data_IF_313470818527
#
_entry.id   IF_313470818527
#
_cell.length_a   1.000
_cell.length_b   1.000
_cell.length_c   1.000
_cell.angle_alpha   90.00
_cell.angle_beta   90.00
_cell.angle_gamma   90.00
#
_symmetry.space_group_name_H-M   'P 1'
#
loop_
_entity.id
_entity.type
_entity.pdbx_description
1 polymer ?
#
# COMPACT_ATOMS: atom_id res chain seq x y z
N UNK A 1 -9.10 18.00 4.75
CA UNK A 1 -7.92 17.84 3.75
C UNK A 1 -7.33 19.46 2.79
N UNK A 2 -7.68 20.08 3.56
CA UNK A 2 -7.36 21.64 2.88
C UNK A 2 -5.58 21.62 3.11
N UNK A 3 -5.23 21.72 4.15
CA UNK A 3 -3.43 21.97 4.83
C UNK A 3 -2.84 20.39 4.07
N UNK A 4 -3.79 19.34 4.83
CA UNK A 4 -3.16 18.33 3.72
C UNK A 4 -2.93 18.39 2.41
N UNK A 5 -3.96 18.85 1.35
CA UNK A 5 -3.23 19.08 -0.29
C UNK A 5 -2.39 20.12 -0.34
N UNK A 6 -2.24 20.79 0.56
CA UNK A 6 -1.23 21.94 0.32
C UNK A 6 0.18 21.04 0.59
N UNK A 7 0.26 20.22 1.91
CA UNK A 7 1.58 19.69 1.67
C UNK A 7 1.96 18.62 1.16
N UNK A 8 0.58 18.08 0.52
CA UNK A 8 0.93 16.75 -0.38
C UNK A 8 0.79 16.79 -1.96
N UNK A 9 0.87 18.59 -2.65
CA UNK A 9 1.19 19.16 -3.79
C UNK A 9 2.52 19.25 -3.81
N UNK A 10 3.02 19.57 -2.75
CA UNK A 10 4.81 19.97 -2.34
C UNK A 10 5.41 18.70 -2.73
N UNK A 11 5.22 17.60 -2.55
CA UNK A 11 5.86 16.15 -2.33
C UNK A 11 5.39 15.66 -4.29
N UNK A 12 3.91 16.03 -4.80
CA UNK A 12 3.44 15.04 -5.78
C UNK A 12 4.80 14.92 -6.83
N UNK A 13 5.76 16.16 -6.88
CA UNK A 13 6.31 16.16 -8.21
C UNK A 13 7.44 14.88 -7.85
N UNK A 14 7.70 14.67 -6.46
CA UNK A 14 8.74 13.95 -5.76
C UNK A 14 8.31 12.32 -6.34
N UNK A 15 6.80 12.31 -5.63
CA UNK A 15 6.36 10.75 -6.12
C UNK A 15 5.68 10.53 -7.55
N UNK A 16 5.91 11.29 -7.76
CA UNK A 16 5.55 11.55 -10.05
C UNK A 16 6.73 10.88 -10.57
N UNK A 17 8.15 11.51 -9.93
CA UNK A 17 9.20 11.17 -10.47
C UNK A 17 10.11 9.82 -9.81
N UNK A 18 9.44 9.52 -8.79
CA UNK A 18 10.05 7.68 -8.79
C UNK A 18 8.97 6.87 -9.15
N UNK A 19 7.81 7.20 -9.49
CA UNK A 19 6.98 6.43 -10.35
C UNK A 19 7.81 6.25 -11.62
N UNK A 20 7.92 7.50 -12.57
CA UNK A 20 8.98 7.16 -14.12
C UNK A 20 9.94 6.25 -13.79
N UNK A 21 10.65 6.28 -12.59
CA UNK A 21 12.31 5.89 -12.49
C UNK A 21 11.69 4.50 -12.10
N UNK A 22 10.63 4.11 -11.42
CA UNK A 22 9.91 2.53 -11.73
C UNK A 22 9.77 2.13 -12.70
N UNK A 23 9.26 2.63 -13.16
CA UNK A 23 8.33 2.32 -15.00
C UNK A 23 9.10 3.15 -16.32
N UNK A 24 10.49 2.75 -16.19
CA UNK A 24 11.47 3.84 -17.58
C UNK A 24 11.02 4.01 -19.06
N UNK A 25 10.35 2.64 -19.23
CA UNK A 25 9.60 2.75 -20.78
C UNK A 25 8.14 2.04 -20.27
N UNK A 26 7.50 2.36 -21.18
CA UNK A 26 5.76 1.55 -21.59
C UNK A 26 4.57 2.55 -21.88
N UNK A 27 3.96 1.97 -22.13
CA UNK A 27 2.58 3.12 -22.09
C UNK A 27 1.86 3.30 -20.55
N UNK A 28 2.19 4.65 -20.46
CA UNK A 28 1.62 4.79 -18.73
C UNK A 28 0.41 5.92 -18.66
N UNK A 29 -0.31 5.12 -17.66
CA UNK A 29 -1.93 5.63 -17.43
C UNK A 29 -1.70 6.33 -15.94
N UNK A 30 -1.83 7.41 -16.00
CA UNK A 30 -2.28 7.77 -14.71
C UNK A 30 -3.72 8.39 -14.10
N UNK A 31 -4.53 7.53 -12.94
CA UNK A 31 -6.04 7.98 -13.11
C UNK A 31 -5.97 9.01 -11.78
N UNK A 32 -6.71 9.55 -11.60
CA UNK A 32 -7.38 10.45 -10.52
C UNK A 32 -8.62 10.13 -10.16
N UNK A 33 -9.01 9.87 -9.55
CA UNK A 33 -10.13 9.77 -8.55
C UNK A 33 -11.01 10.26 -7.22
N UNK A 34 -11.25 11.92 -7.60
CA UNK A 34 -12.02 12.53 -6.27
C UNK A 34 -12.75 11.40 -5.38
N UNK A 35 -13.40 11.99 -4.43
CA UNK A 35 -14.38 11.10 -3.63
C UNK A 35 -14.73 12.27 -2.52
N UNK A 36 -15.43 12.65 -2.45
CA UNK A 36 -16.46 13.53 -1.10
C UNK A 36 -17.98 12.79 -0.46
N UNK A 37 -18.44 13.11 0.24
CA UNK A 37 -20.22 12.51 0.35
C UNK A 37 -20.87 14.13 -0.21
N UNK A 38 -21.77 13.70 -0.96
CA UNK A 38 -22.44 12.10 -1.31
C UNK A 38 -22.17 12.15 -2.61
N UNK A 39 -20.46 12.81 -3.23
CA UNK A 39 -20.36 12.52 -4.77
C UNK A 39 -19.13 12.06 -4.58
N UNK A 40 -19.04 10.80 -5.35
CA UNK A 40 -17.75 10.35 -5.52
C UNK A 40 -17.22 10.45 -7.58
N UNK A 41 -15.84 11.61 -7.26
CA UNK A 41 -15.49 11.66 -8.59
C UNK A 41 -15.60 13.15 -8.79
N UNK A 42 -14.66 13.49 -9.65
CA UNK A 42 -14.71 12.80 -11.49
C UNK A 42 -13.55 12.14 -11.30
N UNK A 43 -13.35 11.13 -12.30
CA UNK A 43 -12.52 10.89 -12.72
C UNK A 43 -11.77 11.06 -13.38
N UNK A 44 -10.24 11.07 -13.79
CA UNK A 44 -9.13 11.99 -14.43
C UNK A 44 -8.42 10.80 -15.25
N UNK A 45 -8.43 10.70 -16.27
CA UNK A 45 -7.25 9.53 -17.03
C UNK A 45 -6.80 10.33 -17.68
N UNK A 46 -5.24 9.99 -17.62
CA UNK A 46 -4.28 10.67 -18.92
C UNK A 46 -2.82 10.01 -18.76
N UNK A 47 -2.18 9.72 -19.96
CA UNK A 47 -0.71 9.33 -20.15
C UNK A 47 0.40 10.26 -20.06
N UNK A 48 -0.03 11.53 -19.93
CA UNK A 48 0.89 12.62 -20.07
C UNK A 48 0.84 13.09 -18.68
N UNK A 49 2.02 12.97 -17.84
CA UNK A 49 2.27 12.93 -16.74
C UNK A 49 2.40 14.71 -15.97
N UNK A 50 2.67 15.84 -17.56
CA UNK A 50 2.14 16.76 -16.96
C UNK A 50 0.80 17.26 -16.96
N UNK A 51 -0.38 16.58 -17.52
CA UNK A 51 -1.52 16.93 -17.59
C UNK A 51 -1.94 16.02 -16.04
N UNK A 52 -1.79 14.88 -15.60
CA UNK A 52 -1.79 14.87 -14.02
C UNK A 52 -1.11 15.40 -13.54
N UNK A 53 -0.16 15.92 -13.37
CA UNK A 53 0.45 17.05 -11.92
C UNK A 53 -0.72 18.21 -11.99
N UNK A 54 -1.00 18.61 -13.56
CA UNK A 54 -1.97 19.95 -13.25
C UNK A 54 -3.03 19.53 -12.77
N UNK A 55 -3.51 18.13 -13.20
CA UNK A 55 -4.66 17.63 -12.44
C UNK A 55 -4.75 17.67 -10.48
N UNK A 56 -3.26 17.31 -10.31
CA UNK A 56 -3.49 17.03 -8.94
C UNK A 56 -3.12 18.80 -7.96
N UNK A 57 -2.53 19.59 -8.90
CA UNK A 57 -1.99 20.71 -8.28
C UNK A 57 -3.12 21.67 -8.63
N UNK A 58 -4.01 21.58 -9.36
CA UNK A 58 -5.82 22.47 -9.18
C UNK A 58 -6.61 21.61 -8.16
N UNK A 59 -6.10 20.24 -8.00
CA UNK A 59 -7.16 20.06 -6.61
C UNK A 59 -7.51 21.33 -5.65
N UNK A 60 -8.99 21.16 -4.97
CA UNK A 60 -9.64 22.19 -4.17
C UNK A 60 -10.55 21.46 -3.18
N UNK A 61 -9.59 21.31 -2.13
CA UNK A 61 -10.88 20.79 -1.08
C UNK A 61 -12.40 22.20 -1.09
N UNK A 62 -13.19 21.22 -1.26
CA UNK A 62 -14.36 21.78 -1.50
C UNK A 62 -15.38 21.44 -1.05
N UNK A 63 -16.60 21.41 0.53
CA UNK A 63 -17.35 21.02 1.05
C UNK A 63 -16.84 20.45 2.61
N UNK A 64 -17.04 19.47 3.34
CA UNK A 64 -16.92 18.99 3.90
C UNK A 64 -17.56 19.65 5.65
N UNK A 65 -17.10 19.08 6.97
CA UNK A 65 -17.79 19.74 8.26
C UNK A 65 -18.47 17.92 8.97
N UNK A 66 -18.41 17.20 8.15
CA UNK A 66 -19.28 15.66 8.38
C UNK A 66 -17.91 14.94 8.47
N UNK A 67 -18.37 13.93 9.04
CA UNK A 67 -16.93 12.59 9.20
C UNK A 67 -17.55 11.38 9.54
N UNK A 68 -17.81 10.16 8.89
CA UNK A 68 -16.90 9.48 7.40
C UNK A 68 -17.14 9.96 6.01
N UNK A 69 -16.33 9.69 4.91
CA UNK A 69 -16.63 9.72 3.75
C UNK A 69 -16.56 8.94 2.99
N UNK A 70 -16.49 8.96 1.56
CA UNK A 70 -17.20 7.79 0.50
C UNK A 70 -16.11 7.05 0.07
N UNK A 71 -14.90 6.99 0.91
CA UNK A 71 -13.61 6.47 0.28
C UNK A 71 -13.86 4.94 -0.49
N UNK A 72 -14.23 3.97 0.29
CA UNK A 72 -14.56 2.43 -0.03
C UNK A 72 -15.04 2.88 -2.00
N UNK A 73 -15.99 3.24 -1.90
CA UNK A 73 -16.83 3.47 -3.80
C UNK A 73 -15.24 4.74 -3.98
N UNK A 74 -15.19 5.38 -3.91
CA UNK A 74 -13.50 5.78 -4.39
C UNK A 74 -12.45 4.43 -4.62
N UNK A 75 -11.83 3.99 -3.82
CA UNK A 75 -11.23 3.30 -4.33
C UNK A 75 -12.06 1.90 -5.28
N UNK A 76 -13.00 1.89 -4.94
CA UNK A 76 -13.95 0.73 -5.88
C UNK A 76 -13.31 1.36 -7.04
N UNK A 77 -13.85 2.41 -7.18
CA UNK A 77 -13.76 3.08 -8.61
C UNK A 77 -12.69 3.33 -9.31
N UNK A 78 -11.27 3.22 -8.44
CA UNK A 78 -10.33 3.75 -8.89
C UNK A 78 -9.62 2.07 -9.26
N UNK A 79 -9.40 1.20 -8.73
CA UNK A 79 -9.82 -0.19 -9.08
C UNK A 79 -10.21 -0.67 -10.45
N UNK A 80 -11.69 -0.50 -10.73
CA UNK A 80 -12.39 -0.42 -11.95
C UNK A 80 -11.61 0.44 -13.42
N UNK A 81 -11.16 1.56 -12.78
CA UNK A 81 -10.47 2.31 -13.59
C UNK A 81 -9.15 2.42 -14.09
N UNK A 82 -8.81 1.62 -13.02
CA UNK A 82 -7.04 1.45 -13.15
C UNK A 82 -7.01 0.13 -14.03
N UNK A 83 -5.50 -0.01 -14.88
CA UNK A 83 -4.97 -1.14 -15.17
C UNK A 83 -4.77 -1.78 -14.19
N UNK A 84 -4.29 -3.19 -14.35
CA UNK A 84 -3.88 -4.56 -13.44
C UNK A 84 -2.94 -3.94 -12.57
N UNK A 85 -2.48 -4.49 -11.38
CA UNK A 85 -1.55 -4.52 -10.56
C UNK A 85 -0.96 -3.13 -10.61
N UNK A 86 -2.07 -2.20 -10.62
CA UNK A 86 -1.95 -0.63 -10.43
C UNK A 86 -1.04 -0.42 -8.94
N UNK A 87 -0.21 0.68 -8.72
CA UNK A 87 -0.12 1.45 -7.10
C UNK A 87 -1.08 2.28 -7.28
N UNK A 88 -1.88 2.34 -6.10
CA UNK A 88 -2.78 2.82 -5.71
C UNK A 88 -2.47 3.60 -4.27
N UNK A 89 -2.50 5.01 -4.00
CA UNK A 89 -2.45 5.96 -3.28
C UNK A 89 -3.66 6.36 -2.65
N UNK A 90 -4.10 6.01 -2.03
CA UNK A 90 -5.74 6.52 -0.98
C UNK A 90 -5.13 7.88 0.01
N UNK A 91 -5.30 8.64 -0.06
CA UNK A 91 -5.22 10.29 0.61
C UNK A 91 -6.69 10.82 1.13
N UNK A 92 -6.70 10.12 2.54
CA UNK A 92 -7.58 11.19 3.55
C UNK A 92 -7.70 11.82 4.65
N UNK A 93 -7.97 12.74 5.30
CA UNK A 93 -8.12 13.03 6.66
C UNK A 93 -9.34 12.18 7.65
N UNK A 94 -10.15 11.21 6.76
CA UNK A 94 -11.53 10.60 7.36
C UNK A 94 -11.45 9.20 7.22
N UNK A 95 -12.07 9.11 7.87
CA UNK A 95 -12.83 7.22 7.87
C UNK A 95 -13.66 7.00 6.79
N UNK A 96 -13.73 5.64 6.42
CA UNK A 96 -14.30 5.51 5.58
C UNK A 96 -16.06 5.32 5.74
N UNK A 97 -17.06 6.33 5.57
CA UNK A 97 -18.60 5.98 5.43
C UNK A 97 -19.25 4.72 5.37
N UNK A 98 -18.62 4.52 3.93
CA UNK A 98 -19.19 3.20 3.08
C UNK A 98 -18.73 2.08 3.51
N UNK A 99 -17.93 1.81 4.97
CA UNK A 99 -16.99 0.58 5.65
C UNK A 99 -18.58 -0.53 5.52
N UNK A 100 -19.57 -0.26 5.68
CA UNK A 100 -20.72 -1.68 6.49
C UNK A 100 -21.26 -2.04 5.29
N UNK A 101 -21.18 -1.13 4.04
CA UNK A 101 -21.73 -1.31 2.89
C UNK A 101 -21.42 -3.07 1.89
N UNK A 102 -21.34 -3.95 2.78
CA UNK A 102 -21.21 -5.33 2.91
C UNK A 102 -20.64 -5.69 1.00
N UNK A 103 -21.98 -5.24 0.11
CA UNK A 103 -22.08 -5.54 -1.35
C UNK A 103 -20.63 -4.61 -1.81
N UNK A 104 -20.65 -3.38 -1.39
CA UNK A 104 -19.54 -3.07 -2.06
C UNK A 104 -17.86 -3.31 -1.45
N UNK A 105 -17.76 -3.31 -0.10
CA UNK A 105 -16.69 -3.99 0.18
C UNK A 105 -16.24 -5.31 -0.18
N UNK A 106 -17.17 -6.15 -0.14
CA UNK A 106 -17.16 -7.85 -1.39
C UNK A 106 -16.57 -7.68 -2.69
N UNK A 107 -16.82 -6.27 -3.37
CA UNK A 107 -16.92 -6.35 -4.95
C UNK A 107 -15.22 -5.50 -4.39
N UNK A 108 -14.94 -4.25 -3.84
CA UNK A 108 -13.47 -4.06 -3.71
C UNK A 108 -13.04 -5.27 -3.46
N UNK A 109 -13.11 -6.21 -1.99
CA UNK A 109 -11.65 -7.23 -1.97
C UNK A 109 -11.63 -7.72 -3.31
N UNK A 110 -12.54 -8.41 -4.17
CA UNK A 110 -12.61 -8.81 -4.95
C UNK A 110 -11.72 -8.45 -6.34
N UNK A 111 -11.64 -7.08 -6.27
CA UNK A 111 -10.93 -6.20 -7.58
C UNK A 111 -9.73 -6.25 -6.85
N UNK A 112 -9.34 -5.99 -6.04
CA UNK A 112 -7.81 -5.91 -5.12
C UNK A 112 -7.38 -7.34 -5.48
N UNK A 113 -7.92 -8.55 -5.55
CA UNK A 113 -7.33 -9.80 -6.35
C UNK A 113 -7.46 -10.05 -7.20
N UNK A 114 -8.22 -9.77 -8.60
CA UNK A 114 -8.21 -10.05 -9.84
C UNK A 114 -7.24 -8.99 -10.12
N UNK A 115 -7.36 -7.80 -9.96
CA UNK A 115 -6.43 -6.58 -10.55
C UNK A 115 -5.06 -7.09 -9.95
N UNK A 116 -4.64 -7.75 -8.54
CA UNK A 116 -3.59 -8.16 -8.19
C UNK A 116 -2.81 -6.34 -7.74
N UNK A 117 -3.63 -5.08 -7.85
CA UNK A 117 -2.88 -3.73 -7.49
C UNK A 117 -2.36 -3.87 -6.28
N UNK A 118 -1.86 -3.22 -5.48
CA UNK A 118 -1.51 -2.53 -4.50
C UNK A 118 -1.70 -1.47 -3.69
N UNK A 119 -2.34 -1.32 -2.93
CA UNK A 119 -3.17 -0.34 -2.70
C UNK A 119 -2.27 0.38 -0.97
N UNK A 120 -2.00 1.09 -0.86
CA UNK A 120 -1.10 2.60 0.30
C UNK A 120 -2.51 3.75 0.76
N UNK A 121 -2.76 3.35 2.14
CA UNK A 121 -3.60 4.40 2.54
C UNK A 121 -2.65 5.30 2.95
N UNK A 122 -2.40 6.67 2.74
CA UNK A 122 -1.93 7.78 3.24
C UNK A 122 -3.08 8.75 3.99
N UNK A 123 -2.91 8.55 5.84
CA UNK A 123 -4.30 9.30 6.59
C UNK A 123 -3.96 10.03 7.74
N UNK A 124 -4.57 11.04 7.57
CA UNK A 124 -3.68 12.39 8.11
C UNK A 124 -4.41 12.49 8.94
N UNK A 125 -5.83 12.10 9.11
CA UNK A 125 -7.17 12.48 10.33
C UNK A 125 -7.77 11.20 10.48
N UNK A 126 -8.70 11.01 11.66
CA UNK A 126 -9.62 10.17 11.83
C UNK A 126 -10.84 11.08 12.92
N UNK A 127 -12.08 10.41 12.09
CA UNK A 127 -13.12 10.67 12.93
C UNK A 127 -13.62 10.27 14.31
N UNK A 128 -12.96 8.77 14.56
CA UNK A 128 -12.98 8.87 15.87
C UNK A 128 -12.10 8.10 16.74
N UNK A 129 -11.36 6.81 16.24
CA UNK A 129 -10.25 6.53 16.62
C UNK A 129 -9.62 5.66 16.20
N UNK A 130 -8.49 4.56 16.25
CA UNK A 130 -8.05 3.84 15.56
C UNK A 130 -8.85 2.21 15.43
N UNK A 131 -9.30 2.24 16.47
CA UNK A 131 -10.28 1.01 16.68
C UNK A 131 -11.82 1.37 15.90
N UNK A 132 -11.91 2.29 15.54
CA UNK A 132 -13.15 2.45 14.17
C UNK A 132 -13.00 1.78 13.41
N UNK A 133 -14.75 1.22 13.23
CA UNK A 133 -14.62 -0.14 11.78
C UNK A 133 -14.56 0.91 10.50
N UNK A 134 -14.98 2.38 10.61
CA UNK A 134 -14.45 3.00 9.70
C UNK A 134 -13.38 2.85 9.08
N UNK A 135 -12.51 3.32 10.30
CA UNK A 135 -10.64 3.15 10.01
C UNK A 135 -10.72 2.10 9.32
N UNK A 136 -10.70 0.84 10.52
CA UNK A 136 -10.21 -0.50 10.31
C UNK A 136 -10.38 -1.37 8.93
N UNK A 137 -11.67 -0.69 8.20
CA UNK A 137 -12.06 -1.41 6.89
C UNK A 137 -10.35 -0.93 5.96
N UNK A 138 -9.55 0.44 6.16
CA UNK A 138 -8.92 0.37 5.53
C UNK A 138 -7.43 -0.47 5.54
N UNK A 139 -7.16 -0.73 7.09
CA UNK A 139 -6.12 -1.92 7.26
C UNK A 139 -6.30 -2.93 6.44
N UNK A 140 -7.89 -3.48 6.36
CA UNK A 140 -8.15 -5.20 6.13
C UNK A 140 -7.73 -4.78 4.20
N UNK A 141 -8.60 -3.84 4.35
CA UNK A 141 -8.27 -3.57 2.31
C UNK A 141 -6.47 -3.48 1.90
N UNK A 142 -5.80 -2.79 2.78
CA UNK A 142 -4.35 -2.64 2.56
C UNK A 142 -3.37 -3.54 2.73
N UNK A 143 -3.79 -4.42 3.56
CA UNK A 143 -3.19 -5.93 4.03
C UNK A 143 -3.50 -6.86 2.89
N UNK A 144 -4.90 -6.93 2.14
CA UNK A 144 -5.34 -7.97 1.07
C UNK A 144 -4.89 -7.43 -0.23
N UNK A 145 -4.08 -6.26 0.14
CA UNK A 145 -2.92 -5.95 -1.28
C UNK A 145 -1.46 -6.11 -1.11
N UNK A 146 -1.34 -6.38 -0.33
CA UNK A 146 0.33 -6.74 0.43
C UNK A 146 0.60 -4.83 0.46
N UNK A 147 -0.07 -4.09 0.85
CA UNK A 147 0.28 -2.56 1.14
C UNK A 147 -0.15 -2.43 2.12
N UNK A 148 -0.27 -1.34 2.90
CA UNK A 148 0.20 -0.29 4.22
C UNK A 148 -1.16 0.58 4.57
N UNK A 149 -1.40 0.74 5.85
CA UNK A 149 -1.96 2.24 6.16
C UNK A 149 -0.71 2.84 6.69
N UNK A 150 -0.64 4.20 6.47
CA UNK A 150 0.10 5.27 6.99
C UNK A 150 -1.04 6.19 7.56
N UNK A 151 -1.11 6.13 8.97
CA UNK A 151 -1.88 7.19 10.05
C UNK A 151 -0.92 7.61 10.64
N UNK A 152 -0.77 8.94 9.84
CA UNK A 152 0.38 9.65 10.22
C UNK A 152 0.18 11.49 10.17
N UNK A 153 0.36 11.92 11.36
CA UNK A 153 0.33 13.76 11.38
C UNK A 153 1.28 14.46 9.88
N UNK A 154 0.81 15.24 9.35
CA UNK A 154 1.58 16.03 8.20
C UNK A 154 3.09 16.28 8.85
N UNK A 155 3.02 16.61 9.66
CA UNK A 155 4.96 16.89 9.91
C UNK A 155 5.47 16.01 9.82
N UNK A 156 4.81 14.07 9.78
CA UNK A 156 5.32 13.15 9.97
C UNK A 156 5.80 12.41 8.33
N UNK A 157 5.10 12.97 7.50
CA UNK A 157 5.21 12.81 6.10
C UNK A 157 6.47 12.02 5.12
N UNK A 158 7.59 12.59 5.77
CA UNK A 158 8.84 12.17 5.21
C UNK A 158 9.09 10.49 5.86
N UNK A 159 8.06 10.08 6.85
CA UNK A 159 8.46 8.49 7.20
C UNK A 159 7.70 7.46 5.92
N UNK A 160 6.42 8.24 5.59
CA UNK A 160 5.90 7.98 4.76
C UNK A 160 6.75 7.49 3.36
N UNK A 161 6.96 8.65 2.77
CA UNK A 161 8.09 9.14 1.78
C UNK A 161 9.30 8.36 1.57
N UNK A 162 9.93 7.71 2.30
CA UNK A 162 11.06 6.69 2.89
C UNK A 162 10.90 5.44 2.43
N UNK A 163 9.48 4.77 2.93
CA UNK A 163 8.27 3.30 3.00
C UNK A 163 7.89 3.71 1.29
N UNK A 164 7.49 4.76 0.69
CA UNK A 164 7.18 4.57 -0.62
C UNK A 164 8.07 4.63 -2.01
N UNK A 165 9.27 5.46 -1.28
CA UNK A 165 10.74 5.47 -2.12
C UNK A 165 11.22 3.81 -2.66
N UNK A 166 10.95 3.40 -1.25
CA UNK A 166 11.55 1.96 -1.15
C UNK A 166 10.70 1.04 -2.04
N UNK A 167 9.22 1.10 -1.60
CA UNK A 167 8.42 0.44 -2.78
C UNK A 167 9.03 0.51 -3.98
N UNK A 168 8.47 2.26 -4.28
CA UNK A 168 8.53 2.63 -5.88
C UNK A 168 9.77 1.80 -6.54
N UNK A 169 10.96 2.03 -5.69
CA UNK A 169 12.45 1.56 -6.56
C UNK A 169 12.61 0.20 -6.88
N UNK A 170 11.42 -0.53 -6.91
CA UNK A 170 11.60 -1.78 -7.25
C UNK A 170 11.09 -1.82 -8.75
N UNK A 171 11.50 -3.09 -9.62
CA UNK A 171 11.47 -3.04 -10.72
C UNK A 171 9.50 -3.63 -11.15
N UNK A 172 8.64 -3.62 -11.59
CA UNK A 172 7.23 -4.04 -12.04
C UNK A 172 7.45 -5.40 -12.33
N UNK A 173 6.49 -6.37 -11.50
CA UNK A 173 6.93 -7.86 -11.83
C UNK A 173 7.76 -8.82 -10.92
N UNK A 174 8.72 -7.63 -10.66
CA UNK A 174 9.94 -8.32 -9.47
C UNK A 174 9.73 -8.68 -7.88
N UNK A 175 8.42 -8.82 -7.62
CA UNK A 175 7.67 -9.39 -6.63
C UNK A 175 6.61 -10.56 -6.50
N UNK A 176 7.25 -11.51 -5.88
CA UNK A 176 6.64 -12.97 -5.82
C UNK A 176 5.97 -12.71 -4.39
N UNK A 177 4.53 -13.26 -3.90
CA UNK A 177 3.76 -13.56 -2.47
C UNK A 177 4.30 -14.66 -2.35
N UNK A 178 4.79 -15.14 -1.18
CA UNK A 178 5.62 -15.83 -0.85
C UNK A 178 4.72 -16.65 1.07
N UNK A 179 3.95 -15.67 1.39
CA UNK A 179 3.44 -16.09 2.17
C UNK A 179 1.98 -15.08 3.07
N UNK A 180 0.97 -15.21 3.01
CA UNK A 180 -0.11 -14.95 3.57
C UNK A 180 -0.74 -15.64 5.06
N UNK A 181 -1.08 -15.01 5.86
CA UNK A 181 -1.65 -15.80 7.25
C UNK A 181 -2.57 -14.67 7.87
N UNK A 182 -4.06 -15.11 8.64
CA UNK A 182 -4.49 -13.81 9.49
C UNK A 182 -4.89 -14.60 10.67
N UNK A 183 -4.18 -14.35 11.86
CA UNK A 183 -4.37 -14.70 13.62
C UNK A 183 -5.25 -13.79 13.79
N UNK A 184 -5.62 -15.07 15.38
CA UNK A 184 -6.48 -14.50 16.51
C UNK A 184 -5.89 -14.89 17.69
N UNK A 185 -4.53 -15.46 17.27
CA UNK A 185 -3.80 -15.75 18.55
C UNK A 185 -2.37 -14.69 18.92
N UNK A 186 -1.95 -14.93 20.29
CA UNK A 186 -1.14 -13.47 20.44
C UNK A 186 0.24 -13.97 20.12
N UNK A 187 0.40 -15.68 20.56
CA UNK A 187 1.96 -16.23 19.90
C UNK A 187 1.87 -17.21 19.41
N UNK A 188 2.45 -17.43 18.35
CA UNK A 188 2.84 -18.35 17.55
C UNK A 188 3.61 -18.21 16.50
N UNK A 189 4.28 -19.19 15.07
CA UNK A 189 5.21 -19.73 14.16
C UNK A 189 4.56 -20.07 13.06
N UNK A 190 4.89 -19.36 11.92
CA UNK A 190 4.60 -20.31 10.89
C UNK A 190 5.52 -20.40 9.89
N UNK A 191 5.60 -21.05 8.92
CA UNK A 191 6.68 -21.50 8.30
C UNK A 191 6.13 -21.02 7.01
N UNK A 192 7.10 -20.75 5.95
CA UNK A 192 6.96 -20.17 4.78
C UNK A 192 8.01 -20.22 3.96
N UNK A 193 7.97 -20.82 2.56
CA UNK A 193 9.40 -20.91 1.43
C UNK A 193 9.65 -20.06 1.06
N UNK A 194 10.76 -19.85 0.77
CA UNK A 194 11.94 -19.02 -0.57
C UNK A 194 11.88 -19.94 -1.72
N UNK A 195 11.44 -19.88 -2.63
CA UNK A 195 11.61 -21.20 -3.89
C UNK A 195 12.80 -20.61 -4.39
N UNK A 196 12.96 -19.20 -4.80
CA UNK A 196 14.28 -18.56 -5.83
C UNK A 196 14.80 -17.93 -4.88
N UNK A 197 16.40 -17.28 -5.80
CA UNK A 197 16.83 -16.41 -5.23
C UNK A 197 16.39 -15.05 -5.20
N UNK A 198 16.08 -14.21 -3.95
CA UNK A 198 15.56 -12.81 -4.21
C UNK A 198 16.92 -12.12 -3.65
N UNK A 199 16.86 -10.86 -3.81
CA UNK A 199 17.58 -9.55 -3.24
C UNK A 199 17.15 -9.34 -2.05
N UNK A 200 15.42 -9.10 -1.44
CA UNK A 200 15.14 -9.25 -0.45
C UNK A 200 13.69 -10.07 0.13
N UNK A 201 13.25 -9.71 1.16
CA UNK A 201 11.93 -10.28 1.10
C UNK A 201 11.32 -8.92 2.13
N UNK A 202 10.03 -8.56 2.23
CA UNK A 202 9.09 -7.92 2.91
C UNK A 202 8.63 -8.38 3.80
N UNK A 203 8.64 -8.40 5.30
CA UNK A 203 7.00 -9.28 5.79
C UNK A 203 6.23 -7.56 6.17
N UNK A 204 4.93 -7.10 5.96
CA UNK A 204 3.79 -6.66 6.21
C UNK A 204 3.32 -6.89 7.22
N UNK A 205 3.04 -6.39 8.27
CA UNK A 205 2.04 -7.17 9.28
C UNK A 205 1.43 -5.68 9.59
N UNK A 206 -0.31 -6.01 9.64
CA UNK A 206 -1.25 -5.19 10.30
C UNK A 206 -1.36 -5.33 11.77
N UNK A 207 -1.46 -4.87 12.67
CA UNK A 207 -1.96 -5.27 14.31
C UNK A 207 -0.91 -4.80 14.57
N UNK A 208 -1.24 -5.12 16.67
CA UNK A 208 0.10 -4.52 17.01
C UNK A 208 1.01 -6.04 17.62
N UNK A 209 2.49 -5.53 17.32
CA UNK A 209 3.12 -6.15 17.56
C UNK A 209 4.34 -6.02 18.79
N UNK A 210 4.21 -7.27 19.51
CA UNK A 210 5.26 -7.31 20.67
C UNK A 210 6.65 -7.63 20.23
N UNK A 211 6.83 -8.26 19.54
CA UNK A 211 8.38 -9.20 18.98
C UNK A 211 8.33 -9.70 17.54
N UNK A 212 9.40 -9.62 16.86
CA UNK A 212 9.34 -10.94 16.20
C UNK A 212 10.75 -11.50 16.11
N UNK A 213 10.91 -12.38 15.46
CA UNK A 213 11.81 -13.50 14.83
C UNK A 213 11.85 -14.23 13.87
N UNK A 214 12.64 -13.71 12.84
CA UNK A 214 12.86 -14.90 11.72
C UNK A 214 13.85 -15.65 11.17
N UNK A 215 13.61 -17.26 11.26
CA UNK A 215 14.78 -17.76 11.36
C UNK A 215 14.67 -18.32 9.81
N UNK A 216 15.92 -18.57 9.45
CA UNK A 216 16.12 -19.40 7.83
C UNK A 216 16.41 -20.61 8.37
N UNK A 217 16.78 -21.10 7.22
CA UNK A 217 16.75 -23.10 6.54
C UNK A 217 17.95 -23.35 7.74
N UNK A 218 19.07 -22.85 7.94
CA UNK A 218 20.39 -22.83 8.65
C UNK A 218 19.81 -22.98 9.79
N UNK A 219 18.32 -22.92 10.96
CA UNK A 219 18.33 -22.33 12.13
C UNK A 219 18.73 -21.28 12.55
N UNK A 220 19.21 -20.04 11.54
CA UNK A 220 19.95 -18.98 12.37
C UNK A 220 18.75 -17.69 12.24
N UNK A 221 18.68 -17.33 13.70
CA UNK A 221 17.91 -16.02 13.53
C UNK A 221 18.90 -15.08 12.67
N UNK A 222 17.78 -14.23 12.05
CA UNK A 222 18.38 -13.22 10.89
C UNK A 222 18.00 -11.99 11.73
N UNK A 223 19.04 -10.39 10.93
CA UNK A 223 18.98 -9.64 11.55
C UNK A 223 17.51 -8.60 10.35
N UNK A 224 16.89 -8.17 11.38
CA UNK A 224 15.42 -7.97 10.70
C UNK A 224 15.73 -6.15 10.69
N UNK A 225 15.66 -5.67 9.34
CA UNK A 225 15.66 -4.15 9.48
C UNK A 225 14.01 -3.89 9.13
N UNK A 226 13.82 -2.74 10.25
CA UNK A 226 12.72 -1.80 10.45
C UNK A 226 12.50 -0.89 9.34
N UNK A 227 11.84 -1.23 8.51
CA UNK A 227 11.41 0.26 8.25
C UNK A 227 10.19 0.74 7.99
N UNK A 228 9.17 0.23 8.28
CA UNK A 228 8.33 0.91 9.23
C UNK A 228 7.45 0.63 10.38
N UNK A 229 6.88 1.07 11.59
CA UNK A 229 7.41 0.50 13.03
C UNK A 229 5.71 1.73 13.53
N UNK A 230 4.90 1.10 13.35
CA UNK A 230 3.57 2.07 13.87
C UNK A 230 3.10 1.38 14.63
N UNK A 231 2.14 1.79 15.73
CA UNK A 231 1.39 0.80 16.77
C UNK A 231 0.40 -0.38 16.00
N UNK A 232 -0.14 0.21 15.12
CA UNK A 232 -1.36 -0.81 14.41
C UNK A 232 -0.55 -1.75 12.98
N UNK A 233 0.36 -1.69 13.04
CA UNK A 233 1.23 -2.24 11.90
C UNK A 233 2.79 -1.73 11.59
N UNK A 234 3.19 -2.85 11.08
CA UNK A 234 4.83 -2.84 10.76
C UNK A 234 5.65 -3.21 9.52
N UNK A 235 6.30 -2.81 8.98
CA UNK A 235 7.48 -3.14 7.69
C UNK A 235 8.42 -3.72 7.75
N UNK A 236 8.75 -4.69 7.68
CA UNK A 236 10.02 -5.12 7.89
C UNK A 236 10.71 -5.82 6.84
N UNK A 237 12.11 -5.99 6.97
CA UNK A 237 13.05 -6.37 5.53
C UNK A 237 13.94 -7.30 6.00
N UNK A 238 14.41 -8.26 4.95
CA UNK A 238 15.19 -9.26 5.10
C UNK A 238 16.32 -9.45 3.84
N UNK A 239 17.35 -9.25 3.96
CA UNK A 239 18.02 -8.74 2.24
C UNK A 239 19.25 -9.95 2.43
N UNK A 240 19.17 -10.28 0.86
CA UNK A 240 19.65 -12.03 0.36
C UNK A 240 19.59 -13.03 1.43
N UNK A 241 18.17 -13.41 0.94
CA UNK A 241 17.97 -14.64 2.05
C UNK A 241 18.01 -15.64 1.25
N UNK A 242 18.44 -16.68 2.10
CA UNK A 242 18.65 -17.92 1.23
C UNK A 242 17.52 -18.41 0.87
N UNK A 243 17.37 -19.88 -0.32
CA UNK A 243 16.47 -20.78 -0.92
C UNK A 243 16.06 -21.47 0.79
N UNK A 244 14.62 -21.76 0.92
CA UNK A 244 14.51 -22.89 1.65
C UNK A 244 13.27 -22.56 2.46
N UNK A 245 13.19 -23.40 3.33
CA UNK A 245 12.20 -22.63 4.63
C UNK A 245 12.55 -22.09 5.71
N UNK A 246 11.47 -21.37 5.82
CA UNK A 246 11.59 -20.01 6.88
C UNK A 246 10.73 -20.05 8.08
N UNK A 247 11.03 -19.31 9.15
CA UNK A 247 10.05 -19.55 9.67
C UNK A 247 10.14 -18.45 10.41
N UNK A 248 8.56 -17.63 10.90
CA UNK A 248 8.50 -16.64 11.40
C UNK A 248 7.52 -16.60 13.06
N UNK A 249 8.95 -16.04 14.17
CA UNK A 249 7.78 -16.16 15.25
C UNK A 249 7.20 -14.60 15.46
N UNK A 250 6.11 -14.36 15.75
CA UNK A 250 5.23 -13.12 16.16
C UNK A 250 5.06 -13.36 17.77
N UNK A 251 4.84 -12.59 18.44
CA UNK A 251 4.60 -12.05 20.21
C UNK A 251 3.21 -10.71 19.31
N UNK A 252 2.24 -10.80 19.20
CA UNK A 252 1.07 -10.04 19.27
C UNK A 252 0.23 -9.53 19.97
N UNK A 253 -0.90 -8.34 20.27
CA UNK A 253 -1.89 -8.10 20.67
C UNK A 253 -2.96 -8.16 20.11
N UNK A 254 -3.86 -9.53 20.04
CA UNK A 254 -5.13 -9.32 19.58
C UNK A 254 -5.06 -10.18 18.11
N UNK A 255 -6.02 -9.33 17.12
CA UNK A 255 -6.19 -9.45 15.50
C UNK A 255 -5.01 -9.18 14.68
N UNK A 256 -4.48 -9.84 14.18
CA UNK A 256 -3.41 -9.19 13.22
C UNK A 256 -3.29 -10.16 11.93
N UNK A 257 -2.84 -9.65 10.80
CA UNK A 257 -2.15 -10.43 9.50
C UNK A 257 -0.66 -10.32 9.13
N UNK A 258 -0.07 -10.99 8.49
CA UNK A 258 1.00 -10.95 8.17
C UNK A 258 1.18 -11.40 6.07
N UNK A 259 2.19 -10.57 5.65
CA UNK A 259 2.25 -10.58 4.75
C UNK A 259 3.57 -10.53 4.08
N UNK A 260 4.23 -11.42 3.23
CA UNK A 260 4.85 -11.88 2.68
C UNK A 260 5.58 -11.87 1.46
N UNK A 261 6.19 -10.68 0.57
CA UNK A 261 6.70 -10.72 -0.43
C UNK A 261 8.11 -10.96 -0.62
N UNK A 262 8.62 -11.72 -1.64
CA UNK A 262 9.96 -11.66 -2.47
C UNK A 262 10.45 -10.65 -3.37
N UNK A 263 11.47 -10.22 -3.34
CA UNK A 263 11.81 -9.57 -4.72
C UNK A 263 13.23 -10.00 -5.10
N UNK A 264 13.20 -9.90 -6.61
CA UNK A 264 14.15 -10.71 -7.13
C UNK A 264 14.84 -9.73 -7.63
N UNK A 265 16.64 -9.87 -7.50
CA UNK A 265 17.44 -9.16 -7.23
C UNK A 265 17.33 -8.38 -9.16
N UNK A 266 18.22 -7.23 -9.39
CA UNK A 266 17.97 -6.46 -10.28
C UNK A 266 18.72 -7.14 -11.18
N UNK A 267 17.87 -8.10 -12.41
CA UNK A 267 18.60 -8.93 -13.83
C UNK A 267 18.90 -7.73 -14.22
N UNK A 268 20.26 -6.87 -14.60
CA UNK A 268 20.55 -6.10 -15.87
C UNK A 268 20.23 -7.20 -17.05
N UNK A 269 19.30 -7.50 -17.30
CA UNK A 269 18.83 -8.00 -18.70
C UNK A 269 18.67 -7.40 -19.18
N UNK A 270 19.16 -6.56 -20.73
CA UNK A 270 19.43 -5.75 -21.80
C UNK A 270 17.48 -5.96 -22.48
N UNK A 271 17.13 -5.13 -22.61
CA UNK A 271 15.79 -5.08 -23.03
C UNK A 271 14.56 -5.69 -22.48
N UNK A 272 13.65 -5.20 -21.47
CA UNK A 272 12.42 -5.25 -20.95
C UNK A 272 11.71 -4.89 -21.79
N UNK A 273 11.18 -5.55 -22.39
CA UNK A 273 9.98 -5.94 -23.00
C UNK A 273 8.69 -5.34 -22.19
N UNK A 274 8.46 -3.85 -23.49
CA UNK A 274 7.63 -2.62 -23.30
C UNK A 274 6.87 -2.78 -23.45
N UNK A 275 5.99 -3.44 -21.87
CA UNK A 275 4.75 -3.89 -22.07
C UNK A 275 4.28 -4.27 -20.80
N UNK A 276 3.75 -3.75 -19.64
CA UNK A 276 3.08 -3.58 -18.74
C UNK A 276 2.43 -2.09 -17.97
N UNK A 277 1.44 -1.63 -18.41
CA UNK A 277 0.77 -0.50 -18.28
C UNK A 277 0.70 -1.00 -16.11
N UNK A 278 0.67 0.22 -15.88
CA UNK A 278 0.47 0.80 -14.36
C UNK A 278 1.04 2.05 -13.60
N UNK A 279 0.49 2.93 -13.17
CA UNK A 279 0.84 3.95 -12.23
C UNK A 279 -0.26 4.36 -11.00
N UNK A 280 0.61 5.22 -10.45
CA UNK A 280 -0.21 5.88 -9.55
C UNK A 280 -1.61 6.38 -9.18
N UNK A 281 -2.01 5.88 -8.70
CA UNK A 281 -3.88 6.93 -8.35
C UNK A 281 -3.36 7.54 -7.14
N UNK A 282 -3.79 8.65 -7.27
CA UNK A 282 -4.60 9.31 -6.00
C UNK A 282 -6.01 9.24 -5.99
N UNK A 283 -6.62 8.58 -4.87
CA UNK A 283 -7.98 8.88 -4.49
C UNK A 283 -7.97 9.48 -3.47
#
# INVERSE_FOLDING_TARGET
MYDDFQALKLINSWLLDRVIARFPCGVRQYTMVEFNDPDVGPVRITSSIKVFDQFFNNLVATGGGDCPELAVTGLELALTTSPPQSFILVLTDASALDYDNASLVQRTRSLISTTKSQIFFLITGLCDGLNDPAFLIYRELASLSYGHVFQVPLSDLNKVFNYLDFTLARPVNSSVQLYSGEFTVSNHSDNFVIPSIFAEFIVTIDGTIYSIHITGPDSVTVEITVVVFEIWGSIYMVKNPIKGLWSIHVHAEGQHSIRIKGFEGRVFSASIPCCTLRLLHYV
#
